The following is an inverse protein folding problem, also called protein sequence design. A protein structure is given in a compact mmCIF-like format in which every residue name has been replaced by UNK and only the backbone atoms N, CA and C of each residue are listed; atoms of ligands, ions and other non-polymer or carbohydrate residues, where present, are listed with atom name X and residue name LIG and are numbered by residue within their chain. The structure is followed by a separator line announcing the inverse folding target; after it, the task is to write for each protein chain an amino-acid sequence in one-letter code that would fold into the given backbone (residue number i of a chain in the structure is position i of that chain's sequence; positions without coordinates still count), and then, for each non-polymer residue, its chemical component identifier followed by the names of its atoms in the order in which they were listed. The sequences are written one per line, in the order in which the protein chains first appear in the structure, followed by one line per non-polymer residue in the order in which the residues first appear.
data_IF_748714515063
#
_entry.id   IF_748714515063
#
_cell.length_a   1.000
_cell.length_b   1.000
_cell.length_c   1.000
_cell.angle_alpha   90.00
_cell.angle_beta   90.00
_cell.angle_gamma   90.00
#
_symmetry.space_group_name_H-M   'P 1'
#
loop_
_entity.id
_entity.type
_entity.pdbx_description
1 polymer ?
#
# COMPACT_ATOMS: atom_id res chain seq x y z
N UNK A 1 -27.02 -1.05 13.13
CA UNK A 1 -25.92 0.37 13.30
C UNK A 1 -25.71 0.38 12.21
N UNK A 2 -26.31 1.45 11.39
CA UNK A 2 -26.12 2.12 9.77
C UNK A 2 -25.22 2.74 9.59
N UNK A 3 -24.55 1.38 8.90
CA UNK A 3 -23.33 1.64 8.15
C UNK A 3 -23.03 3.14 7.23
N UNK A 4 -22.48 4.52 8.07
CA UNK A 4 -22.45 5.44 7.68
C UNK A 4 -21.77 5.34 6.10
N UNK A 5 -22.22 5.53 4.85
CA UNK A 5 -21.76 6.01 3.65
C UNK A 5 -21.04 7.03 3.79
N UNK A 6 -20.14 7.37 4.47
CA UNK A 6 -18.97 8.41 4.66
C UNK A 6 -18.93 8.14 2.93
N UNK A 7 -20.08 8.91 1.90
CA UNK A 7 -19.59 9.93 0.77
C UNK A 7 -17.84 10.52 0.99
N UNK A 8 -17.12 9.70 0.39
CA UNK A 8 -15.83 10.62 0.57
C UNK A 8 -16.40 11.36 -0.48
N UNK A 9 -16.05 12.99 -0.24
CA UNK A 9 -15.67 14.04 -1.63
C UNK A 9 -15.04 13.29 -2.71
N UNK A 10 -15.98 13.76 -3.64
CA UNK A 10 -15.13 13.74 -4.84
C UNK A 10 -13.92 13.90 -4.82
N UNK A 11 -12.46 13.41 -4.71
CA UNK A 11 -11.35 13.27 -4.54
C UNK A 11 -10.61 14.11 -5.73
N UNK A 12 -10.01 15.25 -6.09
CA UNK A 12 -9.42 15.85 -6.93
C UNK A 12 -8.77 15.34 -7.69
N UNK A 13 -8.41 14.99 -9.08
CA UNK A 13 -7.30 14.67 -9.51
C UNK A 13 -6.27 15.12 -8.52
N UNK A 14 -5.40 15.90 -8.62
CA UNK A 14 -4.47 16.49 -7.59
C UNK A 14 -4.48 15.93 -5.63
N UNK A 15 -5.20 15.27 -5.61
CA UNK A 15 -5.18 14.68 -4.28
C UNK A 15 -4.86 13.34 -4.73
N UNK A 16 -5.85 12.63 -5.74
CA UNK A 16 -5.58 11.07 -6.21
C UNK A 16 -4.19 10.77 -5.97
N UNK A 17 -3.04 12.20 -7.10
CA UNK A 17 -2.10 11.92 -7.01
C UNK A 17 -1.32 12.06 -6.06
N UNK A 18 -1.36 12.68 -5.01
CA UNK A 18 -1.13 12.90 -3.70
C UNK A 18 -0.75 11.22 -3.24
N UNK A 19 -2.14 11.05 -2.74
CA UNK A 19 -2.41 10.05 -2.57
C UNK A 19 -1.79 8.49 -3.37
N UNK A 20 -1.51 8.56 -4.54
CA UNK A 20 -1.00 7.34 -5.53
C UNK A 20 0.46 7.93 -4.98
N UNK A 21 1.54 8.94 -4.84
CA UNK A 21 2.83 9.56 -4.85
C UNK A 21 2.93 8.51 -2.97
N UNK A 22 2.33 8.59 -2.57
CA UNK A 22 1.89 8.79 -0.87
C UNK A 22 2.59 6.90 -0.68
N UNK A 23 1.76 6.40 -1.26
CA UNK A 23 1.76 5.11 -1.30
C UNK A 23 2.91 4.08 -2.36
N UNK A 24 3.37 5.15 -2.98
CA UNK A 24 4.69 4.34 -3.92
C UNK A 24 5.82 4.73 -3.33
N UNK A 25 5.31 5.95 -2.48
CA UNK A 25 6.83 5.81 -1.05
C UNK A 25 6.61 4.69 0.26
N UNK A 26 5.67 4.54 0.27
CA UNK A 26 5.50 3.63 1.44
C UNK A 26 5.71 2.19 0.96
N UNK A 27 5.15 1.98 -0.65
CA UNK A 27 5.78 0.40 -0.77
C UNK A 27 7.28 0.51 -1.37
N UNK A 28 8.09 1.63 -1.14
CA UNK A 28 9.40 1.42 -1.53
C UNK A 28 9.84 1.20 -0.16
N UNK A 29 9.09 1.44 1.18
CA UNK A 29 10.02 1.44 2.49
C UNK A 29 9.49 0.34 2.71
N UNK A 30 8.48 -0.29 2.31
CA UNK A 30 8.04 -1.91 3.20
C UNK A 30 8.72 -2.59 2.08
N UNK A 31 9.19 -2.43 0.80
CA UNK A 31 10.28 -3.51 0.17
C UNK A 31 11.18 -3.76 0.93
N UNK A 32 11.84 -3.09 1.15
CA UNK A 32 13.01 -2.62 2.20
C UNK A 32 13.09 -3.05 3.24
N UNK A 33 11.85 -3.11 4.18
CA UNK A 33 11.57 -3.68 5.30
C UNK A 33 11.53 -5.29 5.05
N UNK A 34 10.85 -5.57 4.13
CA UNK A 34 10.82 -7.39 3.75
C UNK A 34 11.72 -7.85 3.23
N UNK A 35 12.69 -6.73 2.78
CA UNK A 35 14.18 -7.19 2.11
C UNK A 35 15.16 -7.83 3.38
N UNK A 36 14.73 -6.98 3.88
CA UNK A 36 15.60 -7.25 5.55
C UNK A 36 15.16 -8.19 6.09
N UNK A 37 14.02 -8.59 5.89
CA UNK A 37 13.60 -8.97 7.26
C UNK A 37 13.45 -11.09 6.28
N UNK A 38 13.75 -10.74 5.13
CA UNK A 38 13.97 -11.73 4.10
C UNK A 38 15.42 -12.99 4.25
N UNK A 39 16.29 -11.55 4.62
CA UNK A 39 17.61 -11.71 4.61
C UNK A 39 18.17 -12.35 6.21
N UNK A 40 17.26 -12.15 6.89
CA UNK A 40 17.01 -12.26 8.50
C UNK A 40 16.62 -13.64 8.80
N UNK A 41 15.24 -14.36 7.77
CA UNK A 41 14.95 -15.65 7.56
C UNK A 41 16.13 -16.39 7.45
N UNK A 42 16.66 -15.59 6.17
CA UNK A 42 17.50 -16.67 5.31
C UNK A 42 19.06 -17.02 6.40
N UNK A 43 19.49 -15.74 7.19
CA UNK A 43 20.47 -16.18 8.37
C UNK A 43 20.18 -16.86 9.01
N UNK A 44 19.52 -17.62 9.86
CA UNK A 44 19.05 -18.26 10.43
C UNK A 44 17.29 -18.61 9.97
N UNK A 45 17.25 -20.11 9.58
CA UNK A 45 15.92 -20.67 9.28
C UNK A 45 15.28 -21.23 10.88
N UNK A 46 15.34 -21.71 11.50
CA UNK A 46 15.03 -22.19 12.84
C UNK A 46 14.76 -21.21 13.47
N UNK A 47 14.95 -20.14 13.20
CA UNK A 47 14.25 -18.68 14.13
C UNK A 47 12.88 -18.29 14.05
N UNK A 48 12.21 -18.61 14.90
CA UNK A 48 10.58 -18.25 14.73
C UNK A 48 10.55 -17.24 15.02
N UNK A 49 11.06 -15.73 15.51
CA UNK A 49 10.82 -14.64 15.38
C UNK A 49 11.25 -14.01 14.66
N UNK A 50 12.19 -14.35 13.25
CA UNK A 50 12.37 -13.89 12.03
C UNK A 50 11.43 -14.54 11.49
N UNK A 51 10.88 -15.84 11.25
CA UNK A 51 10.11 -15.71 10.52
C UNK A 51 8.69 -15.31 10.73
N UNK A 52 8.48 -15.12 12.03
CA UNK A 52 7.29 -14.57 12.04
C UNK A 52 7.38 -12.70 11.75
N UNK A 53 8.50 -12.03 12.08
CA UNK A 53 9.01 -11.17 11.68
C UNK A 53 8.73 -10.75 10.17
N UNK A 54 9.06 -11.77 9.18
CA UNK A 54 9.13 -11.14 8.04
C UNK A 54 7.45 -11.91 7.55
N UNK A 55 7.11 -12.63 8.03
CA UNK A 55 5.54 -12.39 7.71
C UNK A 55 4.72 -11.38 7.95
N UNK A 56 5.15 -10.89 9.09
CA UNK A 56 4.48 -9.29 9.23
C UNK A 56 5.04 -8.71 8.08
N UNK A 57 5.99 -8.18 8.02
CA UNK A 57 6.43 -7.58 6.92
C UNK A 57 6.15 -7.60 5.48
N UNK A 58 5.73 -9.13 5.16
CA UNK A 58 5.24 -9.46 3.71
C UNK A 58 3.66 -9.16 3.66
N UNK A 59 2.78 -9.23 4.68
CA UNK A 59 1.95 -8.75 5.18
C UNK A 59 1.51 -6.67 4.97
N UNK A 60 2.42 -6.57 5.79
CA UNK A 60 2.46 -4.39 5.32
C UNK A 60 2.84 -4.55 4.32
N UNK A 61 3.54 -4.92 3.10
CA UNK A 61 4.19 -4.57 2.29
C UNK A 61 2.78 -5.26 0.95
N UNK A 62 2.33 -6.49 0.75
CA UNK A 62 0.78 -6.50 0.73
C UNK A 62 -0.14 -5.53 0.46
N UNK A 63 -0.50 -5.37 1.79
CA UNK A 63 -1.04 -4.08 2.37
C UNK A 63 -0.97 -2.62 1.40
N UNK A 64 -0.14 -2.21 1.34
CA UNK A 64 0.58 -1.26 0.97
C UNK A 64 0.21 -1.53 -0.56
N UNK A 65 0.76 -2.70 -1.32
CA UNK A 65 1.00 -2.31 -2.83
C UNK A 65 -0.70 -2.46 -3.23
N UNK A 66 -1.69 -3.23 -2.55
CA UNK A 66 -2.94 -3.07 -2.80
C UNK A 66 -4.02 -1.63 -3.05
N UNK A 67 -3.36 -0.80 -1.68
CA UNK A 67 -3.78 0.71 -1.19
C UNK A 67 -2.87 1.38 -2.54
N UNK A 68 -2.00 1.58 -2.94
CA UNK A 68 -1.33 1.94 -3.85
C UNK A 68 -2.25 1.59 -5.46
N UNK A 69 -2.51 0.55 -5.77
CA UNK A 69 -3.66 -0.12 -6.97
C UNK A 69 -4.62 0.57 -7.11
N UNK A 70 -5.44 0.70 -5.69
CA UNK A 70 -6.78 1.48 -5.35
C UNK A 70 -6.42 2.82 -5.85
N UNK A 71 -5.38 3.50 -5.69
CA UNK A 71 -4.94 5.12 -5.88
C UNK A 71 -4.55 5.28 -7.25
N UNK A 72 -4.24 4.08 -8.32
CA UNK A 72 -3.38 4.18 -9.29
C UNK A 72 -5.04 3.99 -10.70
N UNK A 73 -6.19 3.34 -10.12
CA UNK A 73 -7.43 3.37 -10.76
C UNK A 73 -7.99 4.47 -10.22
N UNK A 74 -8.10 5.01 -9.16
CA UNK A 74 -8.63 6.33 -9.02
C UNK A 74 -8.44 7.52 -9.78
N UNK A 75 -7.05 7.49 -10.09
CA UNK A 75 -6.16 8.68 -11.26
C UNK A 75 -6.72 8.40 -12.25
N UNK A 76 -6.48 7.15 -12.64
CA UNK A 76 -7.49 6.33 -14.06
C UNK A 76 -8.22 7.00 -14.40
N UNK A 77 -9.34 6.47 -13.36
CA UNK A 77 -10.62 7.03 -12.97
C UNK A 77 -10.86 8.57 -13.65
N UNK A 78 -9.78 8.94 -12.56
CA UNK A 78 -10.15 10.72 -12.73
C UNK A 78 -9.31 11.21 -13.98
N UNK A 79 -8.46 10.77 -14.81
CA UNK A 79 -8.17 11.20 -15.95
C UNK A 79 -9.02 11.24 -16.76
N UNK A 80 -9.95 10.01 -17.12
CA UNK A 80 -11.02 10.13 -18.16
C UNK A 80 -12.17 10.29 -17.66
N UNK A 81 -12.29 11.35 -16.38
CA UNK A 81 -13.80 12.12 -16.44
C UNK A 81 -13.62 13.05 -17.53
N UNK A 82 -14.80 13.54 -18.37
CA UNK A 82 -14.70 14.63 -19.27
C UNK A 82 -14.07 15.79 -18.39
N UNK A 83 -14.15 16.84 -18.91
CA UNK A 83 -13.62 18.15 -18.22
C UNK A 83 -15.56 18.77 -18.50
N UNK A 84 -16.13 18.86 -17.52
CA UNK A 84 -17.45 19.31 -17.65
C UNK A 84 -17.42 20.30 -17.35
#
# INVERSE_FOLDING_TARGET
MPLTLLVEAPLSLREALARLRHWDALVHRRTKDYAAAKVAVYADMDNARAAAAFTEKAAALMQAMEQRHGCETMVAALRKAPRR
#
